data_IF_345401027746
#
_entry.id   IF_345401027746
#
_cell.length_a   1.000
_cell.length_b   1.000
_cell.length_c   1.000
_cell.angle_alpha   90.00
_cell.angle_beta   90.00
_cell.angle_gamma   90.00
#
_symmetry.space_group_name_H-M   'P 1'
#
loop_
_entity.id
_entity.type
_entity.pdbx_description
1 polymer ?
#
# COMPACT_ATOMS: atom_id res chain seq x y z
N UNK A 1 -11.16 -12.79 13.25
CA UNK A 1 -11.85 -13.45 11.70
C UNK A 1 -12.23 -14.65 12.54
N UNK A 2 -13.66 -13.84 11.04
CA UNK A 2 -14.89 -15.09 11.46
C UNK A 2 -15.68 -15.73 10.56
N UNK A 3 -15.23 -17.05 10.04
CA UNK A 3 -15.86 -17.80 9.04
C UNK A 3 -17.44 -17.83 9.10
N UNK A 4 -18.20 -17.54 8.27
CA UNK A 4 -20.01 -17.77 8.86
C UNK A 4 -19.99 -19.24 8.22
N UNK A 5 -20.86 -19.66 8.48
CA UNK A 5 -21.81 -21.01 8.10
C UNK A 5 -22.03 -20.94 6.47
N UNK A 6 -21.67 -19.30 5.59
CA UNK A 6 -22.06 -19.67 4.15
C UNK A 6 -20.54 -19.39 3.13
N UNK A 7 -19.29 -19.60 3.82
CA UNK A 7 -18.28 -19.76 2.96
C UNK A 7 -17.82 -18.62 3.30
N UNK A 8 -17.93 -17.42 3.97
CA UNK A 8 -17.58 -15.99 3.66
C UNK A 8 -16.29 -15.71 5.14
N UNK A 9 -15.37 -15.49 4.61
CA UNK A 9 -14.52 -15.31 5.74
C UNK A 9 -14.41 -13.09 6.20
N UNK A 10 -14.75 -13.22 7.03
CA UNK A 10 -14.85 -11.63 7.39
C UNK A 10 -13.40 -11.34 8.66
N UNK A 11 -12.55 -10.24 8.04
CA UNK A 11 -11.50 -9.94 8.78
C UNK A 11 -12.43 -8.38 9.29
N UNK A 12 -12.24 -8.34 10.71
CA UNK A 12 -12.80 -7.19 11.38
C UNK A 12 -11.91 -7.31 12.44
N UNK A 13 -11.49 -5.60 12.90
CA UNK A 13 -10.96 -5.30 14.32
C UNK A 13 -11.74 -4.51 14.96
N UNK A 14 -12.46 -5.12 15.76
CA UNK A 14 -13.38 -4.94 16.48
C UNK A 14 -14.24 -3.41 17.50
N UNK A 15 -12.75 -2.69 16.87
CA UNK A 15 -12.81 -1.06 17.69
C UNK A 15 -12.50 -0.19 16.26
N UNK A 16 -12.09 -0.71 15.06
CA UNK A 16 -11.85 0.39 14.11
C UNK A 16 -12.71 0.58 13.56
N UNK A 17 -13.67 0.07 13.25
CA UNK A 17 -14.92 0.53 12.46
C UNK A 17 -14.76 0.15 11.10
N UNK A 18 -14.18 -0.95 10.99
CA UNK A 18 -13.89 -1.40 9.48
C UNK A 18 -14.13 -3.24 9.46
N UNK A 19 -14.73 -3.57 8.01
CA UNK A 19 -14.44 -4.80 8.13
C UNK A 19 -14.46 -5.25 6.37
N UNK A 20 -13.75 -6.29 6.11
CA UNK A 20 -13.35 -6.55 4.73
C UNK A 20 -13.60 -7.98 4.80
N UNK A 21 -14.47 -7.97 3.61
CA UNK A 21 -15.13 -9.67 3.17
C UNK A 21 -14.35 -10.24 2.00
N UNK A 22 -14.42 -11.69 2.57
CA UNK A 22 -13.77 -12.55 1.49
C UNK A 22 -14.79 -13.33 1.17
N UNK A 23 -14.38 -14.42 0.07
CA UNK A 23 -15.23 -16.01 -0.01
C UNK A 23 -14.16 -16.98 -0.39
N UNK A 24 -14.53 -17.98 0.58
CA UNK A 24 -13.33 -19.01 0.65
C UNK A 24 -12.76 -19.78 -0.68
N UNK A 25 -14.04 -20.23 -1.46
CA UNK A 25 -14.36 -20.56 -3.02
C UNK A 25 -13.91 -19.59 -4.10
N UNK A 26 -14.06 -18.09 -4.08
CA UNK A 26 -13.74 -17.51 -5.35
C UNK A 26 -12.16 -16.86 -4.85
N UNK A 27 -11.36 -16.95 -5.99
CA UNK A 27 -9.97 -15.73 -6.23
C UNK A 27 -10.38 -14.88 -6.22
N UNK A 28 -9.34 -14.41 -4.94
CA UNK A 28 -9.03 -12.74 -4.81
C UNK A 28 -9.60 -12.28 -3.94
N UNK A 29 -10.18 -10.65 -4.02
CA UNK A 29 -10.84 -10.06 -2.77
C UNK A 29 -9.78 -9.10 -2.32
N UNK A 30 -10.73 -8.19 -1.05
CA UNK A 30 -12.12 -8.48 -0.62
C UNK A 30 -12.92 -7.89 -1.82
N UNK A 31 -13.78 -8.75 -1.72
CA UNK A 31 -15.18 -8.49 -2.26
C UNK A 31 -15.68 -7.23 -2.03
N UNK A 32 -15.32 -7.11 -0.40
CA UNK A 32 -16.19 -5.67 -0.07
C UNK A 32 -15.23 -5.21 0.68
N UNK A 33 -14.67 -3.84 1.19
CA UNK A 33 -14.78 -3.42 2.40
C UNK A 33 -15.58 -2.59 2.42
N UNK A 34 -16.17 -2.02 3.91
CA UNK A 34 -17.15 -1.21 4.38
C UNK A 34 -16.60 -0.78 5.84
N UNK A 35 -16.94 0.48 5.90
CA UNK A 35 -16.50 1.28 6.73
C UNK A 35 -17.63 1.98 7.84
N UNK A 36 -17.74 1.59 9.26
CA UNK A 36 -18.75 1.90 10.06
C UNK A 36 -20.38 1.68 8.96
N UNK A 37 -20.44 0.27 8.53
CA UNK A 37 -21.40 -0.61 7.70
C UNK A 37 -21.67 0.26 6.09
N UNK A 38 -20.55 0.78 5.94
CA UNK A 38 -21.23 1.32 4.38
C UNK A 38 -19.96 1.09 3.10
N UNK A 39 -20.21 0.29 2.50
CA UNK A 39 -19.38 -0.23 1.34
C UNK A 39 -18.55 0.91 0.67
N UNK A 40 -17.37 0.82 1.22
CA UNK A 40 -16.06 1.60 0.22
C UNK A 40 -15.37 1.25 -0.70
N UNK A 41 -15.79 -0.42 -1.09
CA UNK A 41 -14.74 -1.09 -2.01
C UNK A 41 -15.65 -1.73 -2.64
N UNK A 42 -15.93 -2.24 -3.25
CA UNK A 42 -16.62 -3.35 -4.27
C UNK A 42 -15.93 -4.29 -5.52
N UNK A 43 -15.12 -5.23 -5.01
CA UNK A 43 -14.52 -6.34 -5.99
C UNK A 43 -12.78 -6.06 -5.88
N UNK A 44 -12.10 -6.87 -6.16
CA UNK A 44 -10.77 -6.85 -6.25
C UNK A 44 -10.27 -7.44 -7.52
N UNK A 45 -10.47 -7.04 -8.42
CA UNK A 45 -10.18 -7.93 -9.98
C UNK A 45 -9.17 -8.35 -10.16
N UNK A 46 -9.02 -10.10 -10.48
CA UNK A 46 -8.06 -9.94 -11.51
C UNK A 46 -8.51 -10.48 -12.99
N UNK A 47 -8.17 -10.25 -13.88
CA UNK A 47 -8.65 -11.05 -15.06
C UNK A 47 -7.21 -10.82 -16.30
N UNK A 48 -6.81 -12.18 -16.98
CA UNK A 48 -6.42 -12.30 -18.31
C UNK A 48 -6.89 -13.05 -19.34
N UNK A 49 -7.26 -11.83 -20.11
CA UNK A 49 -7.83 -11.63 -21.50
C UNK A 49 -9.85 -11.74 -21.28
N UNK A 50 -10.10 -12.92 -21.70
CA UNK A 50 -11.70 -13.72 -21.24
C UNK A 50 -11.64 -14.15 -20.09
N UNK A 51 -11.04 -14.49 -18.91
CA UNK A 51 -10.98 -14.90 -17.91
C UNK A 51 -11.08 -14.29 -17.34
N UNK A 52 -11.59 -14.03 -15.59
CA UNK A 52 -11.64 -13.23 -14.41
C UNK A 52 -11.38 -14.34 -13.55
N UNK A 53 -11.37 -13.48 -12.30
CA UNK A 53 -11.14 -14.85 -10.99
C UNK A 53 -12.16 -16.06 -11.10
N UNK A 54 -13.12 -15.44 -11.20
CA UNK A 54 -13.91 -16.66 -11.17
C UNK A 54 -13.55 -17.77 -12.24
N UNK A 55 -12.92 -17.77 -13.14
CA UNK A 55 -12.25 -18.55 -13.58
C UNK A 55 -11.40 -19.88 -13.07
N UNK A 56 -10.79 -19.32 -12.08
CA UNK A 56 -9.48 -19.84 -11.22
C UNK A 56 -10.37 -20.78 -10.28
N UNK A 57 -9.55 -22.18 -10.48
CA UNK A 57 -9.54 -23.02 -9.48
C UNK A 57 -9.01 -22.91 -7.97
N UNK A 58 -9.69 -22.33 -7.54
CA UNK A 58 -9.14 -22.30 -5.97
C UNK A 58 -8.79 -23.62 -5.28
N UNK A 59 -7.33 -23.70 -5.12
CA UNK A 59 -6.84 -24.44 -4.32
C UNK A 59 -6.31 -24.53 -3.01
N UNK A 60 -6.50 -22.71 -2.28
CA UNK A 60 -6.38 -22.77 -0.89
C UNK A 60 -6.84 -21.54 -0.87
N UNK A 61 -7.53 -21.17 0.17
CA UNK A 61 -7.62 -20.12 1.49
C UNK A 61 -7.42 -20.24 2.77
N UNK A 62 -6.32 -19.25 3.48
CA UNK A 62 -6.06 -18.95 4.60
C UNK A 62 -6.31 -17.83 5.31
N UNK A 63 -6.73 -17.14 6.41
CA UNK A 63 -6.81 -16.33 7.30
C UNK A 63 -5.95 -16.81 8.60
N UNK A 64 -5.23 -16.15 8.93
CA UNK A 64 -4.10 -15.63 9.76
C UNK A 64 -4.07 -14.20 10.21
N UNK A 65 -3.67 -14.01 11.53
CA UNK A 65 -2.77 -13.02 12.38
C UNK A 65 -1.06 -13.35 12.19
N UNK A 66 -0.59 -11.90 11.58
CA UNK A 66 1.13 -11.84 11.31
C UNK A 66 1.21 -10.36 11.85
N UNK A 67 2.15 -10.23 12.85
CA UNK A 67 2.98 -9.24 12.98
C UNK A 67 1.88 -7.94 13.16
N UNK A 68 1.05 -7.63 14.14
CA UNK A 68 0.28 -7.22 14.08
C UNK A 68 -0.75 -6.42 12.56
N UNK A 69 -1.25 -7.74 12.04
CA UNK A 69 -2.03 -7.53 10.74
C UNK A 69 -2.99 -8.49 10.79
N UNK A 70 -4.38 -8.58 10.18
CA UNK A 70 -4.67 -9.48 10.12
C UNK A 70 -4.67 -10.04 8.44
N UNK A 71 -4.20 -10.89 8.00
CA UNK A 71 -4.09 -11.66 6.89
C UNK A 71 -4.77 -12.95 6.00
N UNK A 72 -5.45 -12.47 5.18
CA UNK A 72 -6.14 -13.51 3.72
C UNK A 72 -5.47 -14.11 2.94
N UNK A 73 -4.85 -15.30 2.39
CA UNK A 73 -4.02 -15.56 1.08
C UNK A 73 -5.17 -16.16 0.56
N UNK A 74 -5.22 -16.23 -0.74
CA UNK A 74 -5.98 -17.37 -1.61
C UNK A 74 -4.22 -17.58 -2.62
N UNK A 75 -4.59 -19.16 -3.17
CA UNK A 75 -4.10 -19.79 -4.03
C UNK A 75 -4.85 -20.61 -4.68
N UNK A 76 -4.29 -20.17 -6.30
CA UNK A 76 -5.18 -21.23 -7.36
C UNK A 76 -4.79 -21.08 -8.39
N UNK A 77 -5.39 -21.63 -9.25
CA UNK A 77 -4.89 -21.56 -10.85
C UNK A 77 -5.77 -21.86 -12.09
N UNK A 78 -5.16 -20.87 -12.81
CA UNK A 78 -6.21 -21.14 -14.28
C UNK A 78 -6.23 -22.21 -14.66
N UNK A 79 -7.08 -23.12 -15.23
CA UNK A 79 -7.03 -24.06 -15.68
C UNK A 79 -6.87 -24.32 -17.30
N UNK A 80 -7.04 -23.05 -17.69
CA UNK A 80 -7.20 -23.45 -19.73
C UNK A 80 -5.71 -23.22 -20.23
N UNK A 81 -5.24 -23.85 -21.09
CA UNK A 81 -4.20 -23.62 -21.82
C UNK A 81 -3.29 -24.56 -20.94
N UNK A 82 -2.02 -23.64 -20.69
CA UNK A 82 -0.86 -23.91 -19.59
C UNK A 82 -1.27 -23.32 -18.08
N UNK A 83 -1.25 -24.45 -17.32
CA UNK A 83 -1.70 -23.90 -15.77
C UNK A 83 -1.30 -23.17 -15.57
N UNK A 84 -1.56 -20.96 -15.27
CA UNK A 84 -1.38 -20.40 -14.79
C UNK A 84 -1.19 -20.33 -12.92
N UNK A 85 -0.38 -20.31 -11.95
CA UNK A 85 -0.21 -20.69 -10.76
C UNK A 85 -0.76 -18.98 -10.41
N UNK A 86 -1.68 -18.60 -9.67
CA UNK A 86 -1.88 -17.65 -9.39
C UNK A 86 -2.03 -17.21 -7.62
N UNK A 87 -1.58 -16.67 -6.52
CA UNK A 87 -2.02 -16.13 -5.28
C UNK A 87 -2.22 -14.34 -4.97
N UNK A 88 -3.00 -14.24 -4.18
CA UNK A 88 -3.19 -12.84 -3.54
C UNK A 88 -3.15 -12.88 -2.49
N UNK A 89 -2.40 -12.24 -1.67
CA UNK A 89 -2.71 -11.97 -0.12
C UNK A 89 -2.66 -10.42 0.13
N UNK A 90 -3.99 -9.95 0.75
CA UNK A 90 -4.83 -9.01 1.53
C UNK A 90 -3.90 -9.14 2.90
N UNK A 91 -3.43 -8.08 3.30
CA UNK A 91 -2.55 -7.50 4.17
C UNK A 91 -3.20 -6.84 5.53
N UNK A 92 -4.02 -6.70 6.41
CA UNK A 92 -4.65 -5.96 6.98
C UNK A 92 -4.28 -5.09 8.31
N UNK A 93 -4.35 -3.65 8.53
CA UNK A 93 -3.90 -3.15 9.44
C UNK A 93 -4.20 -1.56 9.78
N UNK A 94 -4.62 -1.12 10.56
CA UNK A 94 -5.10 0.08 10.98
C UNK A 94 -6.17 0.56 9.85
N UNK A 95 -5.71 1.65 9.10
CA UNK A 95 -6.91 2.05 8.66
C UNK A 95 -7.26 1.76 6.68
N UNK A 96 -5.51 0.74 6.93
CA UNK A 96 -5.12 0.22 5.27
C UNK A 96 -4.95 -1.45 5.01
N UNK A 97 -5.43 -1.82 3.85
CA UNK A 97 -4.92 -3.16 3.15
C UNK A 97 -3.89 -2.88 2.17
N UNK A 98 -2.46 -3.85 2.53
CA UNK A 98 -1.55 -4.28 1.70
C UNK A 98 -2.42 -5.44 0.68
N UNK A 99 -2.03 -5.11 -0.56
CA UNK A 99 -2.42 -6.49 -1.43
C UNK A 99 -1.00 -6.68 -2.44
N UNK A 100 -0.84 -8.29 -2.33
CA UNK A 100 0.18 -8.80 -2.73
C UNK A 100 -0.33 -9.65 -3.95
N UNK A 101 -0.38 -9.22 -5.21
CA UNK A 101 -0.84 -10.05 -6.01
C UNK A 101 0.44 -11.13 -6.56
N UNK A 102 0.76 -12.56 -6.95
CA UNK A 102 1.81 -13.44 -8.04
C UNK A 102 0.97 -13.69 -8.42
N UNK A 103 1.64 -13.75 -9.76
CA UNK A 103 1.60 -14.82 -10.99
C UNK A 103 2.98 -15.59 -11.74
N UNK A 104 2.69 -16.64 -11.44
CA UNK A 104 3.92 -17.50 -12.05
C UNK A 104 3.21 -18.23 -14.03
N UNK A 105 4.18 -17.51 -14.69
CA UNK A 105 4.25 -17.16 -16.14
C UNK A 105 4.81 -18.86 -16.73
N UNK A 106 4.15 -19.76 -16.83
CA UNK A 106 4.80 -20.96 -17.47
C UNK A 106 5.38 -20.20 -18.95
N UNK A 107 6.15 -21.42 -19.24
CA UNK A 107 6.87 -21.18 -20.92
C UNK A 107 5.46 -21.26 -21.67
N UNK A 108 5.30 -20.33 -22.64
CA UNK A 108 4.41 -20.88 -23.61
C UNK A 108 3.13 -20.17 -23.46
N UNK A 109 2.64 -19.85 -22.53
CA UNK A 109 1.36 -18.88 -22.26
C UNK A 109 1.42 -17.56 -22.71
N UNK A 110 0.66 -16.95 -22.99
CA UNK A 110 0.49 -15.81 -23.88
C UNK A 110 -0.28 -14.73 -23.06
N UNK A 111 -0.53 -13.45 -23.53
CA UNK A 111 -1.42 -12.55 -23.18
C UNK A 111 -1.84 -12.32 -24.32
N UNK A 112 -3.41 -12.27 -25.16
CA UNK A 112 -4.02 -12.02 -26.23
C UNK A 112 -4.19 -10.64 -26.10
N UNK A 113 -4.52 -9.88 -24.98
CA UNK A 113 -4.95 -8.16 -25.26
C UNK A 113 -4.83 -7.61 -24.08
N UNK A 114 -5.38 -8.38 -22.91
CA UNK A 114 -5.37 -7.11 -21.40
C UNK A 114 -4.90 -8.72 -20.10
N UNK A 115 -4.19 -8.11 -19.27
CA UNK A 115 -4.05 -8.38 -18.15
C UNK A 115 -4.22 -7.26 -17.27
N UNK A 116 -5.24 -7.18 -16.23
CA UNK A 116 -5.87 -6.90 -15.39
C UNK A 116 -5.26 -7.21 -14.14
N UNK A 117 -5.27 -6.48 -12.86
CA UNK A 117 -5.30 -6.74 -10.93
C UNK A 117 -5.58 -5.86 -10.43
N UNK A 118 -6.10 -5.93 -9.34
CA UNK A 118 -6.60 -4.81 -8.60
C UNK A 118 -7.91 -4.08 -8.97
N UNK A 119 -8.20 -4.10 -9.93
CA UNK A 119 -9.49 -2.98 -10.16
C UNK A 119 -10.16 -2.85 -9.33
N UNK A 120 -10.89 -1.67 -8.99
CA UNK A 120 -11.95 -1.40 -8.05
C UNK A 120 -13.37 -0.98 -8.41
N UNK A 121 -14.12 -1.58 -7.90
CA UNK A 121 -15.69 -0.41 -8.01
C UNK A 121 -15.83 0.29 -6.34
N UNK A 122 -16.03 1.69 -6.72
CA UNK A 122 -15.97 2.68 -5.65
C UNK A 122 -17.28 2.96 -5.32
N UNK A 123 -18.22 2.30 -4.85
CA UNK A 123 -19.95 2.42 -4.97
C UNK A 123 -20.03 3.85 -4.14
N UNK A 124 -21.04 4.43 -4.54
CA UNK A 124 -21.58 5.85 -4.18
C UNK A 124 -20.82 7.45 -4.86
N UNK A 125 -21.20 8.61 -4.70
CA UNK A 125 -20.99 9.57 -5.28
C UNK A 125 -19.46 10.35 -4.24
N UNK A 126 -18.85 10.96 -5.58
CA UNK A 126 -17.57 11.35 -5.31
C UNK A 126 -17.52 12.62 -5.77
N UNK A 127 -16.70 13.34 -5.32
CA UNK A 127 -16.67 15.38 -5.75
C UNK A 127 -15.36 15.06 -6.53
N UNK A 128 -14.89 14.38 -6.08
CA UNK A 128 -13.13 14.77 -6.46
C UNK A 128 -11.95 13.77 -6.41
N UNK A 129 -10.94 13.72 -7.01
CA UNK A 129 -9.79 13.02 -6.82
C UNK A 129 -8.51 13.89 -6.67
N UNK A 130 -7.54 13.16 -5.93
CA UNK A 130 -6.30 13.68 -5.63
C UNK A 130 -5.49 12.65 -6.37
N UNK A 131 -4.59 13.41 -7.44
CA UNK A 131 -3.55 12.61 -8.13
C UNK A 131 -2.39 12.77 -7.60
N UNK A 132 -1.93 11.32 -7.46
CA UNK A 132 -0.42 11.55 -7.34
C UNK A 132 0.47 11.21 -8.62
N UNK A 133 0.99 11.89 -9.31
CA UNK A 133 1.18 11.36 -10.76
C UNK A 133 2.27 10.12 -10.90
N UNK A 134 2.80 9.51 -12.13
CA UNK A 134 3.30 8.29 -12.08
C UNK A 134 4.79 8.65 -11.58
N UNK A 135 5.64 7.71 -11.43
CA UNK A 135 7.19 8.01 -10.77
C UNK A 135 8.07 9.10 -11.91
N UNK A 136 8.01 8.99 -13.27
CA UNK A 136 8.32 9.70 -13.98
C UNK A 136 8.21 11.22 -14.21
N UNK A 137 6.50 11.50 -14.12
CA UNK A 137 6.06 12.33 -14.13
C UNK A 137 6.65 13.58 -12.98
N UNK A 138 6.77 12.75 -11.60
CA UNK A 138 7.14 13.64 -10.88
C UNK A 138 8.61 13.88 -11.01
N UNK A 139 9.01 12.85 -11.48
CA UNK A 139 10.78 13.77 -11.62
C UNK A 139 11.35 14.75 -12.78
N UNK A 140 9.79 14.62 -13.04
CA UNK A 140 9.79 15.86 -14.25
C UNK A 140 9.00 17.54 -13.85
N UNK A 141 8.26 16.89 -12.58
CA UNK A 141 7.97 18.25 -12.08
C UNK A 141 6.74 18.54 -11.71
N UNK A 142 5.85 17.54 -12.33
CA UNK A 142 4.35 17.45 -12.46
C UNK A 142 4.13 17.56 -10.66
N UNK A 143 3.04 18.18 -10.21
CA UNK A 143 2.90 18.22 -8.95
C UNK A 143 1.78 17.57 -8.68
N UNK A 144 1.30 16.71 -7.97
CA UNK A 144 0.14 16.19 -7.11
C UNK A 144 -1.20 16.93 -7.07
N UNK A 145 -2.01 16.78 -7.51
CA UNK A 145 -3.18 17.64 -7.48
C UNK A 145 -4.92 17.38 -7.61
N UNK A 146 -5.72 18.28 -6.98
CA UNK A 146 -6.91 17.33 -6.55
C UNK A 146 -7.77 18.08 -8.23
N UNK A 147 -8.29 17.39 -8.43
CA UNK A 147 -9.78 16.88 -10.16
C UNK A 147 -11.02 16.77 -9.58
N UNK A 148 -11.72 17.78 -9.97
CA UNK A 148 -13.19 17.75 -9.97
C UNK A 148 -13.44 16.22 -10.64
N UNK A 149 -14.82 15.69 -10.04
CA UNK A 149 -15.52 14.73 -10.66
C UNK A 149 -16.73 15.51 -11.05
N UNK A 150 -17.31 15.28 -12.57
CA UNK A 150 -18.58 16.04 -12.60
C UNK A 150 -19.68 15.42 -12.52
N UNK A 151 -20.50 15.83 -11.90
CA UNK A 151 -22.26 15.63 -11.58
C UNK A 151 -22.83 14.60 -12.62
N UNK A 152 -22.64 14.80 -13.98
CA UNK A 152 -22.90 14.32 -15.03
C UNK A 152 -21.59 13.24 -15.60
N UNK A 153 -21.77 11.95 -16.09
CA UNK A 153 -20.46 11.34 -16.86
C UNK A 153 -20.54 11.71 -17.94
N UNK A 154 -18.88 12.19 -18.51
CA UNK A 154 -19.11 12.93 -19.76
C UNK A 154 -19.08 11.63 -21.11
N UNK A 155 -19.23 12.16 -22.31
CA UNK A 155 -19.65 11.20 -23.17
C UNK A 155 -19.17 9.89 -23.29
N UNK A 156 -17.91 9.71 -22.87
CA UNK A 156 -16.91 8.55 -22.72
C UNK A 156 -16.82 7.82 -21.72
N UNK A 157 -17.47 8.41 -20.57
CA UNK A 157 -17.73 7.96 -19.36
C UNK A 157 -16.05 8.00 -18.79
N UNK A 158 -15.14 8.38 -18.91
CA UNK A 158 -13.80 8.33 -18.58
C UNK A 158 -13.62 9.19 -18.21
N UNK A 159 -13.07 9.43 -16.99
CA UNK A 159 -12.21 10.76 -15.82
C UNK A 159 -10.95 10.67 -15.94
N UNK A 160 -10.28 9.40 -16.23
CA UNK A 160 -8.41 9.81 -16.08
C UNK A 160 -8.23 8.62 -17.01
N UNK A 161 -7.30 9.01 -17.67
CA UNK A 161 -6.07 7.57 -18.45
C UNK A 161 -4.27 7.63 -18.40
N UNK A 162 -4.10 7.04 -17.85
CA UNK A 162 -2.64 7.23 -17.89
C UNK A 162 -1.88 5.28 -18.06
N UNK A 163 -0.93 5.85 -19.30
CA UNK A 163 -0.25 4.42 -19.58
C UNK A 163 1.10 4.10 -18.30
N UNK A 164 1.21 4.97 -17.77
CA UNK A 164 2.15 4.20 -16.23
C UNK A 164 1.12 4.72 -15.13
N UNK A 165 1.60 3.98 -14.04
CA UNK A 165 0.06 3.68 -13.18
C UNK A 165 0.40 4.95 -11.95
N UNK A 166 -0.79 5.96 -11.74
CA UNK A 166 -0.27 7.16 -10.82
C UNK A 166 0.34 5.94 -9.51
N UNK A 167 0.83 6.54 -9.06
CA UNK A 167 1.42 6.37 -7.65
C UNK A 167 0.50 6.36 -5.96
N UNK A 168 -1.00 7.27 -6.34
CA UNK A 168 -2.15 7.27 -5.95
C UNK A 168 -3.18 7.98 -6.39
N UNK A 169 -4.57 7.93 -6.18
CA UNK A 169 -5.24 8.55 -6.42
C UNK A 169 -6.15 8.38 -4.76
N UNK A 170 -6.41 9.67 -4.53
CA UNK A 170 -7.43 9.75 -3.14
C UNK A 170 -8.78 10.23 -3.37
N UNK A 171 -10.07 9.71 -3.56
CA UNK A 171 -11.02 10.09 -4.09
C UNK A 171 -11.86 10.14 -2.33
N UNK A 172 -12.72 11.78 -3.09
CA UNK A 172 -13.19 12.31 -1.94
C UNK A 172 -14.40 12.04 -2.13
N UNK A 173 -15.70 11.67 -0.74
CA UNK A 173 -17.02 12.12 -1.21
C UNK A 173 -17.37 12.95 -0.53
N UNK A 174 -19.14 13.36 -0.61
CA UNK A 174 -19.35 14.43 0.02
C UNK A 174 -19.40 14.63 1.51
N UNK A 175 -19.25 13.89 2.02
CA UNK A 175 -19.75 13.91 3.82
C UNK A 175 -18.14 13.74 4.08
N UNK A 176 -17.17 13.91 3.54
CA UNK A 176 -16.02 13.91 3.58
C UNK A 176 -15.06 12.70 3.55
N UNK A 177 -15.57 12.06 3.93
CA UNK A 177 -14.78 10.36 3.59
C UNK A 177 -14.03 10.18 2.02
N UNK A 178 -12.40 9.70 2.85
CA UNK A 178 -11.51 9.31 1.67
C UNK A 178 -11.46 8.29 1.71
N UNK A 179 -10.86 7.82 0.55
CA UNK A 179 -10.29 6.58 -0.21
C UNK A 179 -9.31 6.58 -0.94
N UNK A 180 -8.41 5.83 -0.41
CA UNK A 180 -6.91 6.04 -1.21
C UNK A 180 -6.13 4.70 -1.79
N UNK A 181 -6.30 4.60 -3.24
CA UNK A 181 -5.75 3.73 -3.78
C UNK A 181 -4.41 4.00 -4.74
N UNK A 182 -3.54 3.10 -4.05
CA UNK A 182 -1.88 3.34 -4.17
C UNK A 182 -1.33 2.24 -5.20
N UNK A 183 -0.10 2.54 -5.70
CA UNK A 183 0.62 1.32 -6.54
C UNK A 183 1.47 0.37 -5.73
N UNK A 184 1.69 1.26 -4.50
CA UNK A 184 2.47 0.32 -3.65
C UNK A 184 3.79 0.49 -4.37
N UNK A 185 5.03 -0.24 -3.46
CA UNK A 185 6.79 0.29 -4.32
C UNK A 185 7.08 -0.54 -5.37
N UNK A 186 6.54 -1.61 -6.09
CA UNK A 186 6.74 -2.29 -7.55
C UNK A 186 6.74 -1.09 -8.37
N UNK A 187 6.94 -0.19 -8.14
CA UNK A 187 6.57 0.77 -9.47
C UNK A 187 7.03 0.09 -10.71
N UNK A 188 8.36 -0.37 -10.47
CA UNK A 188 9.04 -1.17 -11.86
C UNK A 188 8.07 -2.11 -12.61
N UNK A 189 7.50 -3.23 -11.72
CA UNK A 189 6.87 -4.20 -12.31
C UNK A 189 5.43 -3.60 -12.83
N UNK A 190 5.00 -2.89 -12.13
CA UNK A 190 3.89 -2.28 -13.24
C UNK A 190 4.04 -1.30 -14.49
N UNK A 191 5.50 -0.56 -14.57
CA UNK A 191 5.92 0.24 -15.68
C UNK A 191 6.52 -0.64 -16.86
N UNK A 192 7.03 -1.94 -16.44
CA UNK A 192 8.15 -2.59 -17.69
C UNK A 192 7.28 -3.65 -17.74
N UNK A 193 5.74 -3.44 -17.42
CA UNK A 193 4.72 -4.67 -18.16
C UNK A 193 5.05 -6.21 -18.60
N UNK A 194 5.69 -7.12 -17.73
CA UNK A 194 6.30 -8.05 -17.78
C UNK A 194 7.47 -8.01 -19.07
N UNK A 195 8.00 -6.99 -19.20
CA UNK A 195 9.00 -7.18 -20.33
C UNK A 195 8.79 -6.45 -21.39
N UNK A 196 7.55 -6.11 -21.41
CA UNK A 196 6.81 -4.92 -22.72
C UNK A 196 6.54 -3.18 -22.19
N UNK A 197 7.39 -2.20 -23.00
CA UNK A 197 7.36 -1.29 -22.65
C UNK A 197 6.22 -0.49 -21.83
N UNK A 198 6.53 0.56 -21.11
CA UNK A 198 5.48 1.44 -20.23
C UNK A 198 4.15 2.02 -21.18
N UNK A 199 4.30 1.76 -22.20
CA UNK A 199 2.91 2.31 -23.36
C UNK A 199 2.11 1.21 -22.92
N UNK A 200 2.86 0.18 -23.00
CA UNK A 200 1.60 -1.08 -22.79
C UNK A 200 0.87 -0.95 -21.65
N UNK A 201 1.07 0.25 -20.41
CA UNK A 201 -0.07 -0.21 -19.29
C UNK A 201 -1.08 0.32 -19.57
N UNK A 202 -2.30 0.28 -18.65
CA UNK A 202 -3.51 0.88 -19.19
C UNK A 202 -4.18 1.15 -17.73
N UNK A 203 -4.38 2.67 -16.91
CA UNK A 203 -4.80 2.96 -15.94
C UNK A 203 -6.16 3.60 -16.02
N UNK A 204 -7.37 3.75 -15.63
CA UNK A 204 -8.37 4.73 -15.96
C UNK A 204 -9.03 4.48 -15.16
N UNK A 205 -9.89 5.51 -14.90
CA UNK A 205 -11.49 6.39 -14.13
C UNK A 205 -12.22 6.23 -14.88
N UNK A 206 -13.42 5.17 -13.95
CA UNK A 206 -14.68 5.39 -15.21
C UNK A 206 -15.89 5.85 -14.22
N UNK A 207 -16.32 6.52 -14.71
CA UNK A 207 -17.67 7.07 -13.98
C UNK A 207 -18.90 6.42 -14.55
N UNK A 208 -19.57 5.70 -13.33
CA UNK A 208 -20.82 4.84 -13.67
C UNK A 208 -21.69 5.28 -13.29
N UNK A 209 -23.34 4.73 -13.40
CA UNK A 209 -24.37 5.26 -12.62
C UNK A 209 -24.28 5.13 -11.40
N UNK A 210 -23.55 4.15 -10.72
CA UNK A 210 -23.93 4.45 -9.13
C UNK A 210 -21.86 4.03 -8.56
N UNK A 211 -21.24 4.70 -9.12
CA UNK A 211 -20.13 4.82 -8.39
C UNK A 211 -19.12 5.12 -9.44
N UNK A 212 -17.89 4.63 -9.72
CA UNK A 212 -16.62 4.88 -10.08
C UNK A 212 -15.62 3.64 -10.11
N UNK A 213 -15.54 3.38 -11.29
CA UNK A 213 -14.54 1.95 -11.78
C UNK A 213 -13.41 2.17 -12.29
N UNK A 214 -12.46 1.80 -11.03
CA UNK A 214 -10.74 1.88 -11.73
C UNK A 214 -10.50 0.57 -12.52
N UNK A 215 -9.50 0.77 -13.30
CA UNK A 215 -9.18 -0.39 -14.31
C UNK A 215 -7.71 -0.04 -13.91
N UNK A 216 -7.30 -0.76 -13.87
CA UNK A 216 -5.29 -0.90 -13.52
C UNK A 216 -5.12 -2.54 -14.84
N UNK A 217 -4.81 -2.09 -15.42
CA UNK A 217 -3.88 -2.98 -16.72
C UNK A 217 -2.70 -3.25 -16.53
N UNK A 218 -1.68 -3.09 -15.97
CA UNK A 218 0.09 -3.81 -16.37
C UNK A 218 0.08 -4.01 -17.83
N UNK A 219 -0.36 -4.31 -18.38
CA UNK A 219 -0.51 -4.89 -19.86
C UNK A 219 -2.01 -4.84 -20.34
N UNK A 220 -1.76 -4.19 -21.56
CA UNK A 220 -2.78 -3.83 -22.62
C UNK A 220 -1.83 -3.96 -23.55
N UNK A 221 -2.25 -5.08 -25.07
CA UNK A 221 -1.57 -5.05 -26.12
C UNK A 221 -2.66 -5.33 -27.09
N UNK A 222 -2.29 -4.50 -28.35
CA UNK A 222 -2.70 -4.86 -29.58
C UNK A 222 -2.44 -6.30 -30.16
N UNK A 223 -1.45 -6.57 -29.63
CA UNK A 223 -0.55 -8.45 -30.37
C UNK A 223 -0.66 -9.01 -29.31
N UNK A 224 -0.99 -10.10 -29.52
CA UNK A 224 -0.82 -11.37 -28.38
C UNK A 224 1.10 -11.10 -28.26
N UNK A 225 0.97 -11.12 -26.68
CA UNK A 225 2.57 -11.08 -25.72
C UNK A 225 2.52 -12.63 -25.11
N UNK A 226 4.09 -13.11 -25.22
CA UNK A 226 4.23 -14.15 -24.33
C UNK A 226 5.22 -13.73 -23.21
N UNK A 227 4.80 -13.30 -22.00
CA UNK A 227 5.39 -13.23 -21.02
C UNK A 227 7.03 -13.70 -20.76
N UNK A 228 8.17 -13.55 -20.13
CA UNK A 228 9.55 -14.49 -20.12
C UNK A 228 8.36 -15.73 -18.82
N UNK A 229 9.07 -16.57 -18.76
CA UNK A 229 8.71 -17.58 -17.84
C UNK A 229 9.55 -17.24 -16.33
N UNK A 230 8.38 -16.91 -15.54
CA UNK A 230 9.00 -16.42 -14.26
C UNK A 230 7.80 -16.18 -13.14
N UNK A 231 7.72 -15.79 -11.92
CA UNK A 231 6.92 -15.27 -10.84
C UNK A 231 7.48 -13.75 -11.19
N UNK A 232 6.00 -13.13 -11.42
CA UNK A 232 5.94 -11.68 -11.61
C UNK A 232 5.21 -11.47 -10.20
N UNK A 233 5.44 -10.52 -9.45
CA UNK A 233 4.57 -10.07 -8.03
C UNK A 233 4.34 -8.68 -8.25
N UNK A 234 2.73 -7.88 -8.00
CA UNK A 234 2.53 -6.56 -8.04
C UNK A 234 1.86 -6.14 -6.24
N UNK A 235 2.37 -5.77 -5.90
CA UNK A 235 1.83 -4.60 -4.80
C UNK A 235 0.79 -3.08 -4.72
N UNK A 236 -0.05 -2.92 -3.90
CA UNK A 236 -0.42 -1.84 -4.07
C UNK A 236 -1.33 -2.24 -2.74
N UNK A 237 -1.86 -1.04 -2.65
CA UNK A 237 -2.91 -0.88 -1.29
C UNK A 237 -3.74 0.29 -1.39
N UNK A 238 -4.97 -0.35 -0.33
CA UNK A 238 -5.69 0.72 0.02
C UNK A 238 -5.88 1.46 1.10
N UNK A 239 -6.01 2.45 1.39
CA UNK A 239 -6.54 2.72 2.68
C UNK A 239 -7.48 3.98 2.74
N UNK A 240 -7.99 4.52 4.08
CA UNK A 240 -9.14 4.75 4.01
C UNK A 240 -9.29 5.79 5.25
N UNK A 241 -10.21 7.03 5.19
CA UNK A 241 -10.09 8.02 6.40
C UNK A 241 -11.48 8.75 6.37
N UNK A 242 -12.16 8.40 7.75
CA UNK A 242 -13.02 8.56 8.24
C UNK A 242 -13.16 10.40 8.64
N UNK A 243 -14.08 10.98 8.59
CA UNK A 243 -14.34 11.97 8.07
C UNK A 243 -14.70 12.62 9.48
N UNK A 244 -14.78 11.57 10.93
CA UNK A 244 -14.78 11.93 12.20
C UNK A 244 -13.44 11.66 12.44
N UNK A 245 -12.50 11.42 11.97
CA UNK A 245 -11.02 11.07 12.91
C UNK A 245 -10.88 12.17 12.93
N UNK A 246 -10.13 12.67 13.90
CA UNK A 246 -9.43 13.46 14.33
C UNK A 246 -7.94 13.04 13.84
N UNK A 247 -7.11 14.23 13.56
CA UNK A 247 -5.90 14.24 12.94
C UNK A 247 -5.55 14.53 14.54
N UNK A 248 -4.25 13.72 14.88
CA UNK A 248 -3.44 14.11 16.22
C UNK A 248 -2.39 15.53 15.86
N UNK A 249 -2.84 16.36 17.06
CA UNK A 249 -1.99 17.40 17.29
C UNK A 249 -0.83 17.68 17.73
N UNK A 250 0.34 17.84 17.20
CA UNK A 250 2.06 18.23 17.21
C UNK A 250 1.71 18.57 19.10
N UNK A 251 2.05 17.66 19.92
CA UNK A 251 2.62 17.88 21.12
C UNK A 251 3.26 19.71 21.53
N UNK A 252 3.16 20.28 22.36
CA UNK A 252 3.69 21.38 23.24
C UNK A 252 4.74 20.87 23.81
N UNK A 253 5.70 21.26 23.70
CA UNK A 253 6.61 20.93 25.22
C UNK A 253 8.07 20.59 24.66
N UNK A 254 8.88 20.37 26.03
CA UNK A 254 10.04 20.32 25.22
C UNK A 254 10.45 18.77 25.22
N UNK A 255 10.82 18.51 23.65
CA UNK A 255 11.22 17.29 22.94
C UNK A 255 12.32 17.32 23.26
N UNK A 256 12.82 15.65 22.54
CA UNK A 256 14.74 15.03 22.55
C UNK A 256 14.13 14.50 21.01
N UNK A 257 15.19 15.13 20.41
CA UNK A 257 15.57 14.33 19.09
C UNK A 257 16.82 13.37 19.28
N UNK A 258 15.58 12.05 19.50
CA UNK A 258 16.08 10.61 19.89
C UNK A 258 17.37 10.04 18.72
N UNK A 259 17.46 10.56 17.48
CA UNK A 259 18.40 10.31 16.57
C UNK A 259 19.94 10.99 16.21
N UNK A 260 19.50 11.97 16.79
CA UNK A 260 20.81 13.02 17.76
C UNK A 260 21.20 12.91 19.08
N UNK A 261 20.11 12.40 20.45
CA UNK A 261 20.17 12.58 21.19
C UNK A 261 21.42 11.36 22.02
N UNK A 262 22.41 11.79 23.54
CA UNK A 262 22.93 10.51 23.67
C UNK A 262 21.80 9.43 25.04
N UNK A 263 22.12 7.98 24.79
CA UNK A 263 21.52 7.29 25.74
C UNK A 263 21.20 7.48 26.72
N UNK A 264 22.29 8.69 27.75
CA UNK A 264 21.40 9.28 28.99
C UNK A 264 20.40 9.99 29.15
N UNK A 265 20.59 11.06 27.91
CA UNK A 265 19.62 11.87 28.02
C UNK A 265 18.19 11.09 27.50
N UNK A 266 18.46 10.36 26.80
CA UNK A 266 17.17 9.83 26.85
C UNK A 266 16.31 9.28 27.73
N UNK A 267 17.21 8.40 27.78
CA UNK A 267 16.84 8.07 29.75
C UNK A 267 16.54 8.89 30.75
N UNK A 268 17.02 9.79 30.73
CA UNK A 268 16.48 11.15 31.40
C UNK A 268 14.83 11.65 31.34
N UNK A 269 14.93 11.25 29.91
CA UNK A 269 13.36 12.08 29.49
C UNK A 269 12.79 10.77 29.49
N UNK A 270 12.68 9.90 30.04
CA UNK A 270 11.31 8.40 29.87
C UNK A 270 10.39 9.06 30.48
N UNK A 271 9.22 8.81 29.56
CA UNK A 271 7.94 9.15 29.29
C UNK A 271 7.69 10.72 29.33
N UNK A 272 8.56 10.94 28.67
CA UNK A 272 8.66 12.80 28.01
C UNK A 272 7.87 12.57 26.31
N UNK A 273 8.00 13.39 25.39
CA UNK A 273 7.67 13.60 23.99
C UNK A 273 9.52 13.53 23.46
N UNK A 274 9.28 12.69 22.36
CA UNK A 274 10.57 12.22 21.64
C UNK A 274 10.14 12.73 20.08
N UNK A 275 11.01 12.99 19.48
CA UNK A 275 11.27 13.12 17.89
C UNK A 275 12.03 11.88 17.12
N UNK A 276 11.57 10.94 16.37
CA UNK A 276 12.54 11.08 15.09
C UNK A 276 12.19 11.52 14.35
N UNK A 277 13.49 12.29 13.49
CA UNK A 277 13.46 13.02 12.42
C UNK A 277 14.23 12.55 11.51
N UNK A 278 13.97 11.80 10.64
CA UNK A 278 14.60 11.07 9.41
C UNK A 278 15.66 11.40 8.88
N UNK A 279 16.10 13.33 8.76
CA UNK A 279 16.77 13.48 8.33
C UNK A 279 17.96 13.56 9.30
N UNK A 280 17.73 13.67 10.51
CA UNK A 280 18.86 13.67 11.81
C UNK A 280 19.10 11.73 11.55
N UNK A 281 18.66 10.93 10.93
CA UNK A 281 19.31 9.62 11.44
C UNK A 281 20.72 9.37 10.52
N UNK A 282 21.97 9.30 11.28
CA UNK A 282 23.07 8.77 10.57
C UNK A 282 23.24 7.91 9.85
N UNK A 283 22.74 7.88 8.51
CA UNK A 283 22.20 7.12 7.17
C UNK A 283 23.44 7.03 6.07
N UNK A 284 24.05 5.67 6.06
CA UNK A 284 24.67 6.17 4.78
C UNK A 284 24.25 6.55 4.15
N UNK A 285 24.87 7.32 2.57
CA UNK A 285 24.21 7.52 1.12
C UNK A 285 23.51 6.80 0.82
N UNK A 286 23.97 5.48 0.83
CA UNK A 286 23.31 4.32 0.10
C UNK A 286 21.85 3.66 0.37
N UNK A 287 21.53 4.84 1.66
CA UNK A 287 19.79 4.50 1.77
C UNK A 287 19.02 6.07 1.58
N UNK A 288 19.59 7.05 0.85
CA UNK A 288 18.88 7.63 1.03
C UNK A 288 18.81 7.52 -0.68
N UNK A 289 16.76 8.17 -0.53
CA UNK A 289 16.53 8.39 -2.14
C UNK A 289 17.37 9.35 -2.71
N UNK A 290 16.54 8.51 -5.12
CA UNK A 290 17.86 9.60 -5.22
C UNK A 290 16.39 9.32 -6.42
N UNK A 291 15.68 10.39 -6.68
CA UNK A 291 14.89 11.13 -7.23
C UNK A 291 14.46 11.13 -8.54
N UNK A 292 15.54 10.75 -9.25
CA UNK A 292 15.49 10.18 -10.69
C UNK A 292 15.95 9.31 -11.30
N UNK A 293 16.34 8.50 -12.63
CA UNK A 293 16.91 7.88 -13.34
C UNK A 293 18.59 8.57 -13.03
N UNK A 294 18.46 9.70 -13.85
CA UNK A 294 19.71 10.63 -13.90
C UNK A 294 20.35 10.87 -12.66
N UNK A 295 19.77 11.36 -11.46
CA UNK A 295 20.51 11.47 -10.29
C UNK A 295 21.09 9.79 -9.81
N UNK A 296 20.42 8.97 -9.93
CA UNK A 296 21.17 7.52 -9.54
C UNK A 296 22.37 7.57 -10.82
N UNK A 297 22.50 7.73 -11.89
CA UNK A 297 23.55 7.46 -12.61
C UNK A 297 24.69 8.50 -12.32
N UNK A 298 24.17 9.61 -12.14
CA UNK A 298 25.35 10.51 -11.78
C UNK A 298 25.78 10.46 -10.13
N UNK A 299 25.28 9.22 -9.56
CA UNK A 299 25.17 9.41 -7.77
C UNK A 299 25.26 10.68 -7.12
N UNK A 300 23.97 11.37 -7.08
CA UNK A 300 23.67 12.41 -7.16
C UNK A 300 22.87 11.94 -5.42
N UNK A 301 23.70 12.63 -4.70
CA UNK A 301 22.88 11.88 -2.86
C UNK A 301 22.39 13.06 -2.49
N UNK A 302 20.98 14.01 -3.03
CA UNK A 302 20.64 14.85 -2.31
C UNK A 302 19.15 14.63 -1.28
N UNK A 303 18.78 13.33 -1.64
CA UNK A 303 17.69 13.02 -1.16
C UNK A 303 17.23 12.82 0.50
N UNK A 304 16.32 12.31 0.62
CA UNK A 304 15.75 12.22 1.75
C UNK A 304 16.12 10.73 2.20
N UNK A 305 15.70 9.74 3.70
CA UNK A 305 15.98 8.47 3.18
C UNK A 305 14.74 7.87 2.71
N UNK A 306 15.45 7.19 2.01
CA UNK A 306 14.73 5.70 1.41
C UNK A 306 13.73 4.44 2.49
N UNK A 307 12.22 5.02 2.46
CA UNK A 307 11.96 4.43 3.48
C UNK A 307 11.99 2.34 3.13
N UNK A 308 12.32 1.93 1.56
CA UNK A 308 12.49 0.72 1.51
C UNK A 308 13.65 0.31 1.55
N UNK A 309 14.87 1.23 1.58
CA UNK A 309 16.45 0.96 2.25
C UNK A 309 16.40 0.46 3.43
N UNK A 310 16.78 -0.92 3.72
CA UNK A 310 17.18 -2.13 4.61
C UNK A 310 17.74 -1.83 5.72
N UNK A 311 18.80 -0.62 5.18
CA UNK A 311 20.01 0.64 6.19
C UNK A 311 18.76 1.50 6.70
N UNK A 312 17.94 2.07 6.43
CA UNK A 312 16.60 3.09 7.04
C UNK A 312 15.77 2.41 8.14
N UNK A 313 15.22 1.47 7.58
CA UNK A 313 14.52 0.53 8.39
C UNK A 313 15.38 0.45 9.61
N UNK A 314 16.34 -0.78 9.46
CA UNK A 314 17.19 -1.13 10.57
C UNK A 314 17.62 0.05 11.31
N UNK A 315 18.19 1.60 11.01
CA UNK A 315 18.09 2.62 11.57
C UNK A 315 17.59 2.75 12.78
N UNK A 316 15.83 3.20 11.88
CA UNK A 316 14.47 3.48 13.08
C UNK A 316 14.00 2.28 13.46
N UNK A 317 14.21 1.27 13.19
CA UNK A 317 13.91 0.49 14.12
C UNK A 317 15.05 0.30 15.38
N UNK A 318 16.19 0.79 15.40
CA UNK A 318 17.21 0.39 16.54
C UNK A 318 16.79 1.57 17.32
N UNK A 319 16.63 3.17 17.16
CA UNK A 319 16.03 3.73 17.81
C UNK A 319 14.88 3.55 18.43
N UNK A 320 13.73 3.26 17.96
CA UNK A 320 12.17 2.58 18.53
C UNK A 320 12.32 1.19 19.33
N UNK A 321 13.52 0.49 19.32
CA UNK A 321 13.61 -0.31 20.47
C UNK A 321 14.58 -0.17 21.49
N UNK A 322 15.20 1.24 21.50
CA UNK A 322 16.01 1.83 22.53
C UNK A 322 14.66 2.68 23.33
N UNK A 323 13.34 3.53 22.81
CA UNK A 323 12.55 3.78 23.69
C UNK A 323 11.73 2.50 24.33
N UNK A 324 11.55 1.50 24.00
CA UNK A 324 10.76 0.69 23.94
C UNK A 324 11.62 0.25 25.34
N UNK A 325 13.09 -0.09 25.29
CA UNK A 325 13.47 -0.01 26.51
C UNK A 325 13.56 0.79 27.70
N UNK A 326 12.92 1.86 27.75
CA UNK A 326 12.69 2.95 29.05
C UNK A 326 12.00 2.42 30.12
N UNK A 327 11.03 1.68 29.70
CA UNK A 327 9.74 0.96 30.60
C UNK A 327 8.99 1.80 30.97
N UNK A 328 8.86 3.20 30.57
CA UNK A 328 7.93 4.16 30.79
C UNK A 328 6.85 4.40 28.77
N UNK A 329 5.78 4.43 29.03
CA UNK A 329 5.29 5.00 28.02
C UNK A 329 5.35 6.42 27.96
N UNK A 330 5.81 6.84 26.53
CA UNK A 330 5.43 8.41 26.08
C UNK A 330 5.15 8.85 25.06
N UNK A 331 5.25 10.13 24.67
CA UNK A 331 4.75 10.61 23.03
C UNK A 331 6.04 10.83 22.19
N UNK A 332 6.02 9.95 21.16
CA UNK A 332 6.76 9.68 19.93
C UNK A 332 6.35 10.71 18.49
N UNK A 333 7.01 11.29 18.12
CA UNK A 333 6.94 12.16 16.96
C UNK A 333 7.88 11.75 16.24
N UNK A 334 7.22 11.26 14.86
CA UNK A 334 7.84 10.95 13.38
C UNK A 334 7.92 11.42 12.37
N UNK A 335 9.03 12.29 12.43
CA UNK A 335 8.57 13.19 10.82
C UNK A 335 9.65 14.50 10.69
N UNK A 336 9.54 15.19 9.40
CA UNK A 336 8.73 15.25 8.41
C UNK A 336 8.54 14.22 7.97
N UNK A 337 7.41 13.51 7.69
CA UNK A 337 7.81 12.27 6.56
C UNK A 337 6.79 12.80 5.40
N UNK A 338 7.68 12.08 4.40
CA UNK A 338 6.88 12.86 2.87
C UNK A 338 7.46 11.39 2.33
N UNK A 339 6.60 10.41 1.49
CA UNK A 339 6.74 9.42 0.45
C UNK A 339 7.48 10.22 -0.81
N UNK A 340 8.47 9.45 -0.68
CA UNK A 340 8.86 9.96 -2.31
C UNK A 340 9.58 8.76 -3.10
N UNK A 341 9.48 9.29 -4.48
CA UNK A 341 9.83 8.47 -5.57
C UNK A 341 11.17 8.20 -5.54
N UNK A 342 12.04 6.49 -5.47
CA UNK A 342 13.24 6.47 -5.61
C UNK A 342 13.67 5.58 -6.80
N UNK A 343 14.95 6.04 -7.59
CA UNK A 343 15.58 4.97 -8.60
C UNK A 343 16.80 4.06 -7.79
N UNK A 344 17.06 3.93 -6.55
CA UNK A 344 18.11 2.98 -5.88
C UNK A 344 17.75 1.87 -6.38
N UNK A 345 18.36 0.77 -7.32
CA UNK A 345 17.81 -0.48 -6.90
C UNK A 345 18.17 -1.71 -5.81
N UNK A 346 18.68 -1.52 -5.38
CA UNK A 346 19.35 -1.76 -3.85
C UNK A 346 18.60 -1.82 -2.88
N UNK A 347 17.36 -0.83 -2.89
CA UNK A 347 16.40 -0.39 -2.09
C UNK A 347 15.18 -1.59 -1.63
N UNK A 348 15.58 -2.23 -3.23
CA UNK A 348 14.35 -3.14 -3.72
C UNK A 348 14.59 -4.85 -3.53
N UNK A 349 15.73 -4.83 -3.15
CA UNK A 349 16.87 -6.21 -3.10
C UNK A 349 16.96 -6.65 -5.00
N UNK A 350 17.01 -5.28 -5.96
CA UNK A 350 17.51 -5.39 -7.41
C UNK A 350 18.97 -5.01 -7.63
N UNK A 351 19.18 -5.37 -8.61
CA UNK A 351 20.17 -4.55 -9.38
C UNK A 351 19.33 -3.94 -11.13
N UNK A 352 20.28 -2.57 -11.15
CA UNK A 352 19.55 -1.96 -12.75
C UNK A 352 20.57 -0.77 -12.65
N UNK A 353 21.34 -0.49 -13.79
CA UNK A 353 22.19 0.26 -14.37
C UNK A 353 21.76 1.58 -14.38
N UNK A 354 20.48 1.94 -14.87
CA UNK A 354 20.06 3.24 -15.07
C UNK A 354 18.90 3.43 -13.73
N UNK A 355 19.44 3.09 -12.56
CA UNK A 355 17.88 2.51 -11.00
C UNK A 355 16.83 2.18 -11.81
N UNK A 356 16.04 1.90 -10.82
CA UNK A 356 14.64 0.98 -11.21
C UNK A 356 13.70 2.18 -9.82
N UNK A 357 12.34 2.31 -10.48
CA UNK A 357 11.64 3.18 -10.01
C UNK A 357 10.70 2.60 -9.19
N UNK A 358 11.20 3.15 -7.85
CA UNK A 358 10.03 2.54 -6.39
C UNK A 358 9.65 3.53 -5.91
N UNK A 359 8.33 3.50 -4.91
CA UNK A 359 7.77 4.63 -4.07
C UNK A 359 8.07 4.21 -2.89
N UNK A 360 8.54 4.98 -1.71
CA UNK A 360 8.59 4.40 -0.63
C UNK A 360 7.69 3.86 0.87
N UNK A 361 6.13 4.07 0.34
CA UNK A 361 5.34 4.58 1.20
C UNK A 361 5.15 3.54 1.88
N UNK A 362 4.95 1.95 0.64
CA UNK A 362 4.76 0.86 1.58
C UNK A 362 5.72 0.52 2.87
N UNK A 363 7.03 0.79 2.64
CA UNK A 363 8.75 0.61 3.69
C UNK A 363 7.94 1.87 4.76
N UNK A 364 7.07 2.64 4.89
CA UNK A 364 6.71 3.96 5.70
C UNK A 364 5.52 3.46 6.68
N UNK A 365 4.57 2.22 5.60
CA UNK A 365 3.52 1.54 5.98
C UNK A 365 3.31 0.18 7.33
N UNK A 366 4.91 -0.68 6.18
CA UNK A 366 5.50 -1.52 7.01
C UNK A 366 6.09 -1.10 8.33
N UNK A 367 7.00 0.03 8.48
CA UNK A 367 7.51 0.81 9.62
C UNK A 367 6.67 1.11 10.80
N UNK A 368 5.66 1.55 10.42
CA UNK A 368 4.32 1.84 11.32
C UNK A 368 3.71 0.99 12.15
N UNK A 369 3.27 0.10 11.30
CA UNK A 369 2.96 -0.66 11.94
C UNK A 369 3.57 -2.06 12.60
N UNK A 370 5.18 -1.95 12.40
CA UNK A 370 5.98 -2.94 13.32
C UNK A 370 6.54 -1.82 14.59
N UNK A 371 5.96 -0.60 14.14
CA UNK A 371 6.53 0.22 15.13
C UNK A 371 5.66 0.97 16.64
N UNK A 372 3.82 0.43 15.90
CA UNK A 372 3.23 0.63 16.75
C UNK A 372 3.01 -0.83 17.83
N UNK A 373 3.14 -2.29 17.40
CA UNK A 373 3.69 -3.25 17.85
C UNK A 373 4.67 -3.54 18.80
N UNK A 374 5.70 -2.61 18.56
CA UNK A 374 6.99 -2.88 19.10
C UNK A 374 6.92 -1.86 20.73
N UNK A 375 5.72 -0.65 20.43
CA UNK A 375 6.15 0.40 21.63
C UNK A 375 4.35 -0.11 22.61
N UNK A 376 4.14 -0.74 21.35
CA UNK A 376 2.29 -0.96 22.02
C UNK A 376 1.29 0.08 22.47
N UNK A 377 0.12 -0.21 22.42
CA UNK A 377 -1.26 0.53 23.04
C UNK A 377 -0.88 2.10 23.78
N UNK A 378 -0.43 1.82 24.64
CA UNK A 378 0.26 2.87 25.63
C UNK A 378 1.23 4.16 25.21
N UNK A 379 2.04 3.94 24.42
CA UNK A 379 2.60 4.92 23.33
C UNK A 379 1.55 5.68 22.76
N UNK A 380 1.83 7.46 22.76
CA UNK A 380 0.99 8.35 21.61
C UNK A 380 2.25 8.42 20.88
N UNK A 381 1.90 8.02 19.24
CA UNK A 381 2.63 8.20 18.32
C UNK A 381 2.15 8.71 16.80
N UNK A 382 2.69 10.01 17.06
CA UNK A 382 2.10 11.07 15.89
C UNK A 382 3.22 11.16 14.66
N UNK A 383 2.18 11.35 13.29
CA UNK A 383 3.29 10.60 12.41
C UNK A 383 3.08 12.68 11.98
N UNK A 384 4.19 13.38 12.05
CA UNK A 384 4.81 14.48 11.46
C UNK A 384 4.60 14.97 9.71
N UNK A 385 3.24 15.12 9.36
CA UNK A 385 3.20 15.19 7.61
C UNK A 385 2.26 16.29 7.28
N UNK A 386 2.80 17.33 6.45
CA UNK A 386 2.06 18.27 5.88
C UNK A 386 1.02 16.91 4.93
N UNK A 387 1.37 15.87 4.37
CA UNK A 387 0.62 15.34 3.64
C UNK A 387 -0.90 14.51 4.33
N UNK A 388 -0.94 14.21 5.55
CA UNK A 388 -1.70 13.69 6.67
C UNK A 388 -3.22 14.18 6.23
N UNK A 389 -3.18 15.55 5.81
CA UNK A 389 -4.51 16.17 5.66
C UNK A 389 -4.98 15.97 4.04
N UNK A 390 -4.32 14.92 3.57
CA UNK A 390 -4.87 14.65 2.15
C UNK A 390 -4.90 13.46 1.79
N UNK A 391 -3.93 12.60 2.45
CA UNK A 391 -3.42 11.05 2.09
C UNK A 391 -3.65 10.25 3.28
N UNK A 392 -5.08 9.25 3.66
CA UNK A 392 -5.25 8.40 4.02
C UNK A 392 -4.93 7.48 4.68
N UNK A 393 -3.02 7.26 3.66
CA UNK A 393 -2.25 6.37 4.48
C UNK A 393 -1.46 6.90 5.02
N UNK A 394 -0.86 7.73 5.22
CA UNK A 394 -0.43 8.63 6.04
C UNK A 394 -0.73 9.06 7.06
N UNK A 395 -2.28 9.73 7.51
CA UNK A 395 -3.10 9.94 8.38
C UNK A 395 -3.39 9.03 9.02
N UNK A 396 -3.52 7.27 8.93
CA UNK A 396 -3.36 6.53 9.81
C UNK A 396 -2.27 5.86 9.82
N UNK A 397 -1.13 6.48 9.78
CA UNK A 397 0.83 6.42 10.15
C UNK A 397 0.34 5.94 11.55
N UNK A 398 0.62 4.80 11.96
CA UNK A 398 1.05 4.45 13.59
C UNK A 398 -0.07 4.27 14.85
N UNK A 399 -1.35 4.12 13.78
CA UNK A 399 -2.20 3.85 14.13
C UNK A 399 -2.44 2.46 14.82
N UNK A 400 -3.60 2.72 15.79
CA UNK A 400 -3.89 0.80 16.33
C UNK A 400 -4.19 0.30 15.19
N UNK A 401 -3.52 -0.89 15.40
CA UNK A 401 -3.73 -1.99 14.30
C UNK A 401 -4.96 -3.18 14.27
N UNK A 402 -5.60 -2.87 15.68
CA UNK A 402 -6.90 -4.02 15.76
C UNK A 402 -6.36 -5.45 15.85
N UNK A 403 -5.00 -5.58 15.86
CA UNK A 403 -4.17 -7.03 16.15
C UNK A 403 -2.89 -6.93 16.85
N UNK A 404 -3.09 -7.98 17.96
CA UNK A 404 -2.15 -8.03 19.05
C UNK A 404 -1.11 -9.23 18.49
N UNK A 405 0.45 -9.34 18.54
CA UNK A 405 1.19 -10.60 18.20
C UNK A 405 1.17 -11.34 19.83
N UNK A 406 0.32 -12.77 19.61
CA UNK A 406 0.54 -13.20 19.97
C UNK A 406 -1.01 -14.26 20.32
N UNK A 407 -2.24 -13.31 19.89
CA UNK A 407 -3.53 -14.11 20.22
C UNK A 407 -3.45 -15.55 18.45
N UNK A 408 -2.39 -16.45 18.08
CA UNK A 408 -2.58 -17.12 17.79
C UNK A 408 -4.00 -18.18 18.62
N UNK A 409 -5.44 -18.10 16.95
CA UNK A 409 -5.82 -18.79 17.02
C UNK A 409 -5.70 -20.27 16.70
N UNK A 410 -5.72 -21.28 17.74
CA UNK A 410 -5.42 -22.25 17.45
C UNK A 410 -5.26 -22.87 15.88
N UNK A 411 -4.36 -23.33 15.47
CA UNK A 411 -4.39 -24.81 14.38
C UNK A 411 -4.88 -25.62 14.94
N UNK A 412 -6.23 -25.69 15.23
CA UNK A 412 -6.70 -27.47 15.79
C UNK A 412 -8.20 -27.15 14.65
N UNK A 413 -8.19 -27.38 14.10
CA UNK A 413 -9.39 -28.38 12.84
C UNK A 413 -8.84 -29.10 11.74
N UNK A 414 -7.72 -29.84 11.84
CA UNK A 414 -7.74 -31.33 11.18
C UNK A 414 -7.97 -31.98 12.10
N UNK A 415 -9.43 -32.77 11.96
CA UNK A 415 -9.74 -33.78 11.74
C UNK A 415 -10.96 -34.15 10.93
#
# INVERSE_FOLDING_TARGET
>A
MILNEFGQLTVAAEHLGWEAHHEEERFGGPEEIAVAGVPIVQGCGFYLDDMDQDAVAVSRTRAFRKSGAGVVSHEGVLPFGRPIHVAQTCRYAANHVRVTFDINWPRGATVQRHFGVGGLFLPGMWRRYYLVPPCTHLAEGVAPAWHEIPAEPPGSGMLGHWHRPPLALVFERDDGFRLEVGTGNDIWRWEHCMGFGPEAGSYKIMHEADGLRIIREPLMSCEEVAPEKRQYRLNWYLAWQDPAQELPRLPAGPLVEVAAAAPAEIQANAGGIFRLDPSQMRLAASCCNQPTSEAYVRDDVAGAPCWQSNGTQKAARRIIRQLKGLGQPGTLVVGPLGPAACWVPSHIDRKHPRGLAHWDLCGLLDFAVWTRQQLGPDWTIIPDSPATATMPSLAGLFGNTGFSKGEDMGEDMDE
#
